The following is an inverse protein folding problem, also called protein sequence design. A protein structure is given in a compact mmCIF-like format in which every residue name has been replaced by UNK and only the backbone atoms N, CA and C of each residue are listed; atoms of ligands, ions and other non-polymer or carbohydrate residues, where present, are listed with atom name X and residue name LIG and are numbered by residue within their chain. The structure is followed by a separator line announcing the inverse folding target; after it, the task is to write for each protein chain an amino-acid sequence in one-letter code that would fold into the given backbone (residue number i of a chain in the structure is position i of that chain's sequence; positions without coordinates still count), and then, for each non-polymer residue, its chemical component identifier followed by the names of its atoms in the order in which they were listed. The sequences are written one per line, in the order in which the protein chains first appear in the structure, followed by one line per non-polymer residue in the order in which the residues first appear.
data_IF_348839301006
#
_entry.id   IF_348839301006
#
_cell.length_a   1.000
_cell.length_b   1.000
_cell.length_c   1.000
_cell.angle_alpha   90.00
_cell.angle_beta   90.00
_cell.angle_gamma   90.00
#
_symmetry.space_group_name_H-M   'P 1'
#
loop_
_entity.id
_entity.type
_entity.pdbx_description
1 polymer ?
#
# COMPACT_ATOMS: atom_id res chain seq x y z
N UNK A 1 11.92 5.65 -12.25
CA UNK A 1 11.50 5.92 -11.21
C UNK A 1 9.81 5.00 -11.10
N UNK A 2 9.27 5.17 -10.15
CA UNK A 2 7.96 4.12 -9.89
C UNK A 2 6.95 5.56 -10.23
N UNK A 3 6.14 4.68 -11.30
CA UNK A 3 4.71 6.03 -11.36
C UNK A 3 3.81 5.38 -10.97
N UNK A 4 3.62 6.53 -9.86
CA UNK A 4 1.83 6.12 -8.93
C UNK A 4 0.99 6.71 -9.17
N UNK A 5 0.98 7.48 -9.97
CA UNK A 5 -0.29 8.14 -11.03
C UNK A 5 -1.11 7.27 -11.59
N UNK A 6 -0.81 6.36 -12.29
CA UNK A 6 -1.43 4.79 -13.52
C UNK A 6 -1.37 4.08 -12.50
N UNK A 7 -0.67 3.69 -11.52
CA UNK A 7 -1.01 2.41 -10.56
C UNK A 7 -1.90 2.93 -9.43
N UNK A 8 -2.22 4.04 -9.23
CA UNK A 8 -3.34 4.52 -8.59
C UNK A 8 -4.93 4.43 -9.36
N UNK A 9 -4.29 4.75 -10.55
CA UNK A 9 -5.65 4.82 -11.51
C UNK A 9 -5.94 3.04 -11.95
N UNK A 10 -5.23 2.55 -11.99
CA UNK A 10 -5.22 1.10 -12.62
C UNK A 10 -5.48 0.14 -11.83
N UNK A 11 -4.80 0.02 -10.41
CA UNK A 11 -4.51 -0.91 -9.55
C UNK A 11 -5.62 -0.84 -8.05
N UNK A 12 -5.84 -2.09 -7.65
CA UNK A 12 -7.07 -1.83 -6.31
C UNK A 12 -5.99 -1.34 -5.19
N UNK A 13 -6.87 -0.60 -4.55
CA UNK A 13 -6.18 0.27 -3.41
C UNK A 13 -5.81 -0.60 -2.25
N UNK A 14 -5.88 -1.50 -1.82
CA UNK A 14 -5.50 -2.71 -1.03
C UNK A 14 -4.04 -3.57 -1.76
N UNK A 15 -3.89 -3.50 -2.69
CA UNK A 15 -2.94 -4.11 -3.58
C UNK A 15 -1.80 -3.19 -3.73
N UNK A 16 -1.87 -1.90 -3.92
CA UNK A 16 -0.73 -0.79 -3.74
C UNK A 16 -0.29 -0.57 -1.72
N UNK A 17 -1.70 -0.47 -1.30
CA UNK A 17 -1.00 -0.56 0.48
C UNK A 17 -0.32 -2.17 0.75
N UNK A 18 -0.42 -3.21 0.23
CA UNK A 18 0.67 -4.61 0.42
C UNK A 18 1.60 -4.03 -0.74
N UNK A 19 1.82 -3.19 -1.78
CA UNK A 19 3.12 -2.81 -1.97
C UNK A 19 3.95 -1.83 -1.24
N UNK A 20 3.53 -1.14 -1.15
CA UNK A 20 4.10 0.32 -0.38
C UNK A 20 4.31 -0.04 1.37
N UNK A 21 3.97 -0.91 1.78
CA UNK A 21 4.07 -1.56 3.14
C UNK A 21 5.33 -2.66 2.84
N UNK A 22 5.79 -2.82 1.48
CA UNK A 22 6.65 -4.22 1.21
C UNK A 22 7.69 -3.48 0.85
N UNK A 23 7.37 -2.12 0.15
CA UNK A 23 8.63 -2.02 -0.15
C UNK A 23 10.05 -1.45 0.47
N UNK A 24 9.66 -1.44 1.54
CA UNK A 24 10.95 -0.94 2.10
C UNK A 24 11.26 -1.90 3.31
N UNK A 25 12.34 -1.92 4.41
CA UNK A 25 12.48 -3.06 4.86
C UNK A 25 11.43 -2.39 6.24
N UNK A 26 11.32 -1.24 6.80
CA UNK A 26 10.62 -0.63 7.84
C UNK A 26 9.15 -0.28 7.25
N UNK A 27 9.39 -0.80 6.45
CA UNK A 27 7.49 -0.88 5.48
C UNK A 27 7.24 0.69 5.09
N UNK A 28 5.91 1.19 5.71
CA UNK A 28 5.46 2.76 5.44
C UNK A 28 4.72 3.57 6.55
N UNK A 29 4.77 4.24 6.97
CA UNK A 29 4.27 5.01 8.08
C UNK A 29 2.75 5.28 7.34
N UNK A 30 1.57 5.20 8.74
CA UNK A 30 0.47 5.93 7.89
C UNK A 30 0.19 7.39 7.55
N UNK A 31 0.63 8.11 7.99
CA UNK A 31 1.04 9.66 7.01
C UNK A 31 1.72 9.21 5.60
N UNK A 32 2.34 8.66 5.56
CA UNK A 32 2.89 8.61 4.36
C UNK A 32 1.88 7.89 3.17
N UNK A 33 1.18 6.90 3.79
CA UNK A 33 0.32 6.08 3.03
C UNK A 33 -0.94 6.95 3.17
N UNK A 34 -1.17 7.61 3.65
CA UNK A 34 -2.56 8.74 3.46
C UNK A 34 -2.00 9.69 2.32
N UNK A 35 -0.94 10.06 3.12
CA UNK A 35 -0.22 11.42 1.72
C UNK A 35 0.29 10.69 0.17
N UNK A 36 0.66 9.72 0.40
CA UNK A 36 0.07 8.78 -1.43
C UNK A 36 -1.10 8.70 -1.99
N UNK A 37 -2.37 7.98 -0.97
CA UNK A 37 -3.27 8.24 -1.33
C UNK A 37 -3.88 9.30 -1.79
N UNK A 38 -3.62 10.47 -0.82
CA UNK A 38 -4.29 12.17 -1.33
C UNK A 38 -3.40 12.61 -2.63
N UNK A 39 -2.41 12.78 -3.03
CA UNK A 39 -1.25 12.86 -4.10
C UNK A 39 -1.85 12.36 -5.40
N UNK A 40 -1.87 10.82 -5.44
CA UNK A 40 -1.90 10.18 -6.46
C UNK A 40 -3.41 9.47 -6.65
N UNK A 41 -4.16 8.83 -5.35
CA UNK A 41 -5.62 8.24 -5.57
C UNK A 41 -6.31 9.14 -6.43
N UNK A 42 -6.25 10.49 -5.96
CA UNK A 42 -7.86 11.18 -7.51
C UNK A 42 -9.20 10.61 -6.56
N UNK A 43 -9.01 11.08 -5.24
CA UNK A 43 -10.61 10.50 -4.39
C UNK A 43 -11.11 9.40 -4.97
N UNK A 44 -10.08 8.21 -5.24
CA UNK A 44 -10.46 7.17 -4.96
C UNK A 44 -10.93 6.63 -3.88
N UNK A 45 -10.24 6.83 -2.67
CA UNK A 45 -10.89 6.49 -1.48
C UNK A 45 -9.91 7.70 -0.43
N UNK A 46 -11.26 7.88 0.68
CA UNK A 46 -11.13 8.59 1.77
C UNK A 46 -10.58 8.41 2.80
N UNK A 47 -9.87 8.70 4.08
CA UNK A 47 -9.08 8.79 4.59
C UNK A 47 -10.18 7.70 5.61
N UNK A 48 -10.78 7.78 5.88
CA UNK A 48 -12.34 6.79 6.60
C UNK A 48 -12.25 5.32 6.29
N UNK A 49 -12.30 5.04 5.02
CA UNK A 49 -11.91 3.97 3.93
C UNK A 49 -10.75 3.52 3.91
N UNK A 50 -9.89 4.34 4.00
CA UNK A 50 -8.13 4.40 4.11
C UNK A 50 -7.97 2.77 5.93
N UNK A 51 -8.20 3.81 6.53
CA UNK A 51 -8.26 3.14 8.02
C UNK A 51 -8.85 1.54 8.07
N UNK A 52 -9.93 1.93 7.58
CA UNK A 52 -11.21 0.22 7.33
C UNK A 52 -10.01 -0.50 6.82
N UNK A 53 -9.26 -0.18 5.13
CA UNK A 53 -9.07 -1.23 4.69
C UNK A 53 -7.93 -1.85 5.53
N UNK A 54 -6.79 -0.67 6.19
CA UNK A 54 -5.70 -0.89 6.44
C UNK A 54 -5.94 -2.28 8.03
N UNK A 55 -7.28 -1.70 8.56
CA UNK A 55 -7.45 -2.82 9.58
C UNK A 55 -7.85 -3.98 9.26
N UNK A 56 -9.03 -4.50 8.36
CA UNK A 56 -8.71 -5.65 8.00
C UNK A 56 -7.75 -6.37 7.34
N UNK A 57 -6.78 -5.64 6.42
CA UNK A 57 -5.36 -6.31 5.93
C UNK A 57 -4.67 -6.57 7.34
N UNK A 58 -4.73 -5.92 8.43
CA UNK A 58 -4.15 -5.98 9.45
C UNK A 58 -4.69 -7.70 9.88
N UNK A 59 -6.23 -7.45 10.37
CA UNK A 59 -6.87 -8.80 10.79
C UNK A 59 -6.48 -9.96 10.33
N UNK A 60 -6.27 -9.96 8.56
CA UNK A 60 -5.81 -11.05 7.88
C UNK A 60 -4.56 -11.46 7.95
N UNK A 61 -3.12 -10.39 8.86
CA UNK A 61 -2.31 -10.83 8.29
C UNK A 61 -1.58 -10.28 6.91
N UNK A 62 -1.80 -10.02 5.92
CA UNK A 62 -2.12 -9.34 4.99
C UNK A 62 -0.44 -8.18 5.03
N UNK A 63 -0.76 -7.48 6.45
CA UNK A 63 0.46 -6.29 6.56
C UNK A 63 0.01 -6.57 8.50
N UNK A 64 1.16 -5.94 8.69
CA UNK A 64 1.56 -5.46 10.15
C UNK A 64 2.51 -4.75 10.42
N UNK A 65 1.89 -3.98 11.88
CA UNK A 65 2.42 -3.04 12.62
C UNK A 65 4.19 -3.01 12.45
N UNK A 66 4.77 -1.89 12.19
CA UNK A 66 6.34 -2.12 12.02
C UNK A 66 6.66 -1.31 13.05
N UNK A 67 5.90 -1.22 14.58
CA UNK A 67 6.57 -0.59 16.07
C UNK A 67 6.21 1.00 15.97
N UNK A 68 6.55 1.55 14.84
CA UNK A 68 6.84 3.42 14.57
C UNK A 68 5.52 4.19 14.03
N UNK A 69 4.29 3.55 14.31
CA UNK A 69 2.98 3.90 13.50
C UNK A 69 2.98 3.94 12.18
N UNK A 70 3.40 2.52 12.28
CA UNK A 70 3.17 2.35 10.22
C UNK A 70 3.13 0.75 10.09
N UNK A 71 3.00 0.38 8.94
CA UNK A 71 2.43 -1.19 8.34
C UNK A 71 4.30 -1.13 7.52
N UNK A 72 4.64 -2.93 7.71
CA UNK A 72 5.29 -3.78 7.05
C UNK A 72 4.80 -5.27 6.97
N UNK A 73 5.49 -6.04 5.78
CA UNK A 73 5.21 -7.36 5.58
C UNK A 73 4.46 -7.96 6.33
N UNK A 74 2.98 -8.57 6.68
CA UNK A 74 2.59 -9.58 7.35
C UNK A 74 2.90 -10.83 7.45
N UNK A 75 2.46 -12.02 7.94
CA UNK A 75 2.63 -13.27 8.08
C UNK A 75 1.67 -13.62 6.42
N UNK A 76 0.94 -12.99 6.03
CA UNK A 76 0.12 -13.43 4.74
C UNK A 76 0.25 -12.56 3.90
N UNK A 77 1.29 -12.33 3.62
CA UNK A 77 1.89 -10.94 2.50
C UNK A 77 2.35 -11.74 1.66
N UNK A 78 1.63 -11.10 0.40
CA UNK A 78 1.74 -11.75 -0.99
C UNK A 78 1.73 -10.91 -1.46
N UNK A 79 3.07 -11.02 -2.63
CA UNK A 79 3.87 -9.83 -3.48
C UNK A 79 2.65 -9.89 -4.83
N UNK A 80 2.12 -8.28 -4.86
CA UNK A 80 1.01 -7.67 -6.22
C UNK A 80 1.28 -8.03 -7.22
N UNK A 81 0.24 -8.31 -8.22
CA UNK A 81 0.51 -9.28 -9.33
C UNK A 81 1.73 -7.99 -10.27
N UNK A 82 1.00 -6.42 -10.02
CA UNK A 82 1.93 -5.35 -11.15
C UNK A 82 2.98 -5.52 -10.74
N UNK A 83 3.73 -5.96 -9.43
CA UNK A 83 4.77 -6.34 -9.23
C UNK A 83 6.15 -7.26 -10.07
N UNK A 84 5.19 -8.27 -9.31
CA UNK A 84 5.75 -9.74 -10.73
C UNK A 84 5.38 -9.54 -12.40
N UNK A 85 4.77 -8.23 -12.84
CA UNK A 85 4.73 -8.18 -13.91
C UNK A 85 5.69 -6.75 -14.43
N UNK A 86 6.49 -6.33 -13.59
CA UNK A 86 6.97 -5.31 -13.81
C UNK A 86 6.68 -4.05 -14.54
N UNK A 87 5.06 -3.69 -13.46
CA UNK A 87 4.62 -2.52 -14.25
C UNK A 87 5.50 -1.31 -13.53
N UNK A 88 5.01 -0.06 -14.14
CA UNK A 88 4.98 1.43 -13.22
C UNK A 88 6.72 1.87 -12.87
N UNK A 89 7.19 0.88 -13.88
CA UNK A 89 8.78 1.32 -13.26
C UNK A 89 9.52 0.42 -12.14
N UNK A 90 8.55 -0.60 -11.70
CA UNK A 90 9.51 -1.54 -11.21
C UNK A 90 10.30 -2.49 -11.73
N UNK A 91 11.74 -2.58 -10.76
CA UNK A 91 12.54 -3.08 -11.65
C UNK A 91 12.58 -4.74 -10.92
#
# INVERSE_FOLDING_TARGET
MIDFKPMFENEQIRDIVLFLSGRKENGISHPQLDGYCTMHGNKRISNIELISIVKKMRENGDISFNGKGGYKKGPNWKEPRFVTEKKYGIE
#
